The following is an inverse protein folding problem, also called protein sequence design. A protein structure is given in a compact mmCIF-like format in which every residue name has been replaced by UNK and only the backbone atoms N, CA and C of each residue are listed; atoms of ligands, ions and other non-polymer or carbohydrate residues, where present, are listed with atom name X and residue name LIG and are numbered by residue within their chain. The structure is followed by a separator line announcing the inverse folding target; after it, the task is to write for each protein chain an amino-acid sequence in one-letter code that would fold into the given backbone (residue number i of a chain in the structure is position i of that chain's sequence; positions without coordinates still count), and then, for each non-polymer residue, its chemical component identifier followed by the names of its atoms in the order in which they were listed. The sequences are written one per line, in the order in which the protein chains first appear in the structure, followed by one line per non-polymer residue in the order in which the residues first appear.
data_IF_240879921938
#
_entry.id   IF_240879921938
#
_cell.length_a   1.000
_cell.length_b   1.000
_cell.length_c   1.000
_cell.angle_alpha   90.00
_cell.angle_beta   90.00
_cell.angle_gamma   90.00
#
_symmetry.space_group_name_H-M   'P 1'
#
loop_
_entity.id
_entity.type
_entity.pdbx_description
1 polymer ?
#
# COMPACT_ATOMS: atom_id res chain seq x y z
N UNK A 1 -22.03 -54.63 4.14
CA UNK A 1 -20.82 -53.36 4.84
C UNK A 1 -22.47 -52.74 5.06
N UNK A 2 -22.52 -52.46 6.78
CA UNK A 2 -23.42 -51.79 7.07
C UNK A 2 -23.72 -50.27 6.69
N UNK A 3 -24.58 -49.79 6.12
CA UNK A 3 -25.01 -48.01 5.91
C UNK A 3 -24.28 -47.52 6.70
N UNK A 4 -23.85 -47.20 7.85
CA UNK A 4 -23.26 -46.57 8.79
C UNK A 4 -21.72 -46.82 8.79
N UNK A 5 -21.42 -47.32 8.08
CA UNK A 5 -19.48 -47.87 7.70
C UNK A 5 -19.47 -46.61 6.27
N UNK A 6 -20.44 -47.15 5.38
CA UNK A 6 -20.30 -46.56 4.23
C UNK A 6 -20.26 -45.37 4.71
N UNK A 7 -21.32 -44.16 5.06
CA UNK A 7 -21.67 -42.68 5.72
C UNK A 7 -20.69 -42.37 6.34
N UNK A 8 -19.49 -43.38 7.12
CA UNK A 8 -18.60 -42.72 7.94
C UNK A 8 -17.06 -43.06 6.94
N UNK A 9 -16.92 -43.71 6.15
CA UNK A 9 -15.74 -43.79 4.86
C UNK A 9 -16.32 -42.76 4.46
N UNK A 10 -17.41 -42.03 3.69
CA UNK A 10 -17.68 -41.12 2.91
C UNK A 10 -17.23 -39.79 3.55
N UNK A 11 -17.53 -39.63 5.16
CA UNK A 11 -17.20 -38.59 5.81
C UNK A 11 -15.70 -38.68 5.75
N UNK A 12 -15.03 -39.65 5.84
CA UNK A 12 -13.40 -39.88 6.31
C UNK A 12 -13.08 -39.41 5.31
N UNK A 13 -13.18 -39.47 4.08
CA UNK A 13 -12.59 -38.99 2.39
C UNK A 13 -12.76 -37.74 2.20
N UNK A 14 -14.20 -37.23 2.19
CA UNK A 14 -14.60 -35.86 2.68
C UNK A 14 -13.42 -34.53 3.43
N UNK A 15 -13.42 -34.96 4.86
CA UNK A 15 -12.35 -34.49 5.55
C UNK A 15 -10.81 -34.52 5.45
N UNK A 16 -10.00 -36.05 4.64
CA UNK A 16 -9.20 -35.87 3.82
C UNK A 16 -9.16 -34.76 2.25
N UNK A 17 -9.64 -34.78 1.69
CA UNK A 17 -10.07 -33.90 0.97
C UNK A 17 -10.21 -32.34 1.43
N UNK A 18 -10.76 -32.40 2.59
CA UNK A 18 -10.68 -30.50 3.21
C UNK A 18 -9.32 -30.38 3.67
N UNK A 19 -8.72 -31.56 4.68
CA UNK A 19 -7.61 -31.23 4.97
C UNK A 19 -6.65 -31.08 3.48
N UNK A 20 -6.41 -31.50 2.43
CA UNK A 20 -5.71 -31.78 1.39
C UNK A 20 -5.84 -30.07 0.74
N UNK A 21 -7.08 -29.77 0.63
CA UNK A 21 -7.10 -28.57 0.26
C UNK A 21 -7.02 -27.59 1.01
N UNK A 22 -6.81 -27.42 2.24
CA UNK A 22 -7.07 -26.34 3.27
C UNK A 22 -5.33 -26.78 2.85
N UNK A 23 -4.33 -27.17 2.94
CA UNK A 23 -2.55 -27.48 2.71
C UNK A 23 -2.84 -26.55 1.44
N UNK A 24 -3.21 -26.89 1.01
CA UNK A 24 -2.69 -25.70 -0.83
C UNK A 24 -3.37 -24.48 -0.17
N UNK A 25 -4.17 -24.43 -0.14
CA UNK A 25 -4.92 -22.96 0.41
C UNK A 25 -3.78 -22.11 1.33
N UNK A 26 -3.75 -22.70 2.10
CA UNK A 26 -2.29 -22.65 3.22
C UNK A 26 -1.29 -21.64 2.14
N UNK A 27 -0.70 -22.80 1.26
CA UNK A 27 0.72 -22.55 0.59
C UNK A 27 0.12 -21.40 0.05
N UNK A 28 -0.82 -21.38 -1.26
CA UNK A 28 -0.80 -20.33 -2.04
C UNK A 28 -1.07 -18.89 -1.26
N UNK A 29 -1.78 -19.32 -0.11
CA UNK A 29 -1.84 -17.44 0.60
C UNK A 29 -0.49 -17.01 1.28
N UNK A 30 0.70 -18.11 2.07
CA UNK A 30 1.83 -17.80 2.37
C UNK A 30 2.62 -17.40 1.05
N UNK A 31 2.52 -17.82 -0.49
CA UNK A 31 3.57 -17.69 -1.32
C UNK A 31 2.95 -16.40 -1.89
N UNK A 32 2.05 -16.36 -2.16
CA UNK A 32 0.95 -14.56 -1.82
C UNK A 32 2.09 -13.50 -0.91
N UNK A 33 1.60 -13.67 0.30
CA UNK A 33 2.46 -13.15 1.02
C UNK A 33 3.77 -12.73 1.44
N UNK A 34 4.51 -13.59 1.31
CA UNK A 34 6.22 -13.97 0.72
C UNK A 34 6.13 -12.97 -0.56
N UNK A 35 5.69 -12.76 -1.93
CA UNK A 35 5.53 -11.82 -2.65
C UNK A 35 5.40 -10.64 -2.36
N UNK A 36 4.48 -10.65 -2.25
CA UNK A 36 4.06 -9.14 -1.51
C UNK A 36 5.09 -8.19 -0.47
N UNK A 37 5.61 -9.21 0.54
CA UNK A 37 6.87 -9.02 1.39
C UNK A 37 7.73 -8.69 0.49
N UNK A 38 8.54 -9.04 -0.21
CA UNK A 38 9.48 -9.25 -1.04
C UNK A 38 9.59 -7.98 -1.76
N UNK A 39 8.52 -7.52 -2.25
CA UNK A 39 7.57 -6.46 -3.40
C UNK A 39 7.94 -5.34 -2.78
N UNK A 40 8.06 -5.09 -1.61
CA UNK A 40 8.27 -3.69 -0.60
C UNK A 40 7.04 -3.00 -0.88
N UNK A 41 6.12 -3.53 -1.92
CA UNK A 41 5.65 -2.48 -2.39
C UNK A 41 5.18 -1.24 -2.02
N UNK A 42 4.18 -1.83 -0.52
CA UNK A 42 3.54 -0.45 0.17
C UNK A 42 4.71 0.60 0.57
N UNK A 43 6.19 0.25 1.17
CA UNK A 43 7.32 1.19 1.48
C UNK A 43 7.46 2.03 0.16
N UNK A 44 7.50 1.39 -0.65
CA UNK A 44 8.19 2.05 -2.19
C UNK A 44 6.70 3.12 -2.45
N UNK A 45 5.64 2.75 -2.38
CA UNK A 45 5.10 3.91 -2.19
C UNK A 45 4.43 5.02 -1.71
N UNK A 46 5.09 4.72 -0.30
CA UNK A 46 4.71 5.81 0.58
C UNK A 46 6.10 6.48 0.06
N UNK A 47 7.54 5.84 0.17
CA UNK A 47 8.74 7.09 0.01
C UNK A 47 8.84 7.66 -1.15
N UNK A 48 8.06 7.33 -2.44
CA UNK A 48 7.65 7.48 -3.56
C UNK A 48 6.95 8.82 -3.67
N UNK A 49 5.63 8.76 -2.64
CA UNK A 49 4.93 10.22 -2.43
C UNK A 49 6.24 10.98 -2.09
N UNK A 50 6.92 10.81 -0.64
CA UNK A 50 7.64 11.57 -0.06
C UNK A 50 8.60 12.55 -0.94
N UNK A 51 9.24 11.66 -1.88
CA UNK A 51 10.20 12.30 -3.13
C UNK A 51 9.81 13.02 -3.62
N UNK A 52 8.42 12.44 -4.40
CA UNK A 52 7.26 13.64 -5.31
C UNK A 52 6.75 14.78 -4.71
N UNK A 53 6.38 14.59 -3.50
CA UNK A 53 5.97 16.03 -2.91
C UNK A 53 6.70 17.07 -2.69
N UNK A 54 8.38 16.35 -2.08
CA UNK A 54 9.66 17.03 -1.98
C UNK A 54 9.57 17.89 -3.60
N UNK A 55 10.24 16.98 -4.83
CA UNK A 55 10.50 17.29 -6.22
C UNK A 55 9.28 18.53 -6.05
N UNK A 56 8.13 18.42 -6.37
CA UNK A 56 6.78 19.74 -6.85
C UNK A 56 7.11 21.04 -5.85
N UNK A 57 7.27 20.41 -4.43
CA UNK A 57 7.46 21.66 -3.81
C UNK A 57 8.71 22.85 -3.82
N UNK A 58 9.73 21.95 -4.59
CA UNK A 58 10.80 22.43 -4.69
C UNK A 58 10.20 23.53 -6.08
N UNK A 59 10.44 23.00 -6.92
CA UNK A 59 10.21 23.24 -8.14
C UNK A 59 8.80 24.34 -8.03
N UNK A 60 7.69 24.27 -7.08
CA UNK A 60 6.89 25.46 -7.19
C UNK A 60 7.32 26.84 -6.32
N UNK A 61 8.44 26.23 -5.39
CA UNK A 61 9.31 27.59 -4.41
C UNK A 61 9.90 28.24 -5.93
N UNK A 62 10.74 27.29 -6.92
CA UNK A 62 11.57 28.49 -7.64
C UNK A 62 11.20 29.12 -8.61
N UNK A 63 9.42 28.43 -9.03
CA UNK A 63 8.40 29.29 -9.76
C UNK A 63 8.46 30.53 -9.18
N UNK A 64 7.50 30.33 -8.27
CA UNK A 64 7.09 31.73 -7.09
C UNK A 64 8.49 32.38 -6.91
N UNK A 65 9.70 32.25 -6.75
CA UNK A 65 10.59 33.18 -6.79
C UNK A 65 11.04 33.72 -8.30
N UNK A 66 10.68 33.06 -9.10
CA UNK A 66 10.79 33.72 -10.49
C UNK A 66 9.69 34.81 -10.69
N UNK A 67 8.50 34.67 -10.09
CA UNK A 67 7.41 35.20 -10.56
C UNK A 67 7.47 36.40 -9.45
N UNK A 68 7.62 36.30 -8.13
CA UNK A 68 8.22 37.42 -7.70
C UNK A 68 9.58 38.52 -7.83
N UNK A 69 10.12 37.69 -8.27
CA UNK A 69 11.41 38.64 -9.32
C UNK A 69 11.13 39.68 -10.33
N UNK A 70 9.60 38.96 -11.13
CA UNK A 70 9.29 40.10 -12.15
C UNK A 70 8.31 41.21 -12.03
N UNK A 71 8.02 41.16 -10.46
CA UNK A 71 7.46 42.25 -10.25
C UNK A 71 8.12 43.57 -10.97
N UNK A 72 7.39 44.53 -11.41
CA UNK A 72 7.40 45.18 -12.36
C UNK A 72 8.55 46.31 -11.10
N UNK A 73 8.72 46.32 -9.55
CA UNK A 73 9.01 47.42 -8.87
C UNK A 73 10.43 48.16 -8.79
N UNK A 74 11.36 47.56 -9.81
CA UNK A 74 12.77 47.40 -10.50
C UNK A 74 13.12 48.48 -11.53
N UNK A 75 11.81 48.62 -12.64
CA UNK A 75 11.99 49.46 -13.55
C UNK A 75 11.22 50.73 -13.18
N UNK A 76 10.24 50.80 -12.61
CA UNK A 76 9.85 52.26 -11.92
C UNK A 76 10.77 53.36 -11.54
N UNK A 77 11.43 52.74 -10.65
CA UNK A 77 12.78 53.54 -10.39
C UNK A 77 13.92 54.04 -11.09
N UNK A 78 13.95 53.51 -11.79
CA UNK A 78 15.17 53.86 -13.21
C UNK A 78 14.38 55.07 -14.34
N UNK A 79 12.90 54.94 -14.32
CA UNK A 79 12.24 55.34 -15.31
C UNK A 79 12.03 56.91 -14.86
N UNK A 80 12.03 56.79 -13.54
CA UNK A 80 12.08 58.40 -12.67
C UNK A 80 13.72 59.01 -12.88
N UNK A 81 14.76 58.29 -12.70
CA UNK A 81 15.89 58.95 -12.96
C UNK A 81 16.22 59.44 -13.99
N UNK A 82 16.10 58.52 -15.11
CA UNK A 82 16.16 59.56 -16.18
C UNK A 82 15.10 60.93 -16.81
N UNK A 83 14.38 60.68 -16.20
CA UNK A 83 12.99 61.98 -16.48
C UNK A 83 13.60 63.10 -15.35
N UNK A 84 13.82 63.18 -14.58
CA UNK A 84 15.14 64.36 -14.05
C UNK A 84 16.32 64.95 -14.53
N UNK A 85 17.40 64.15 -15.56
CA UNK A 85 17.98 64.24 -16.37
C UNK A 85 17.60 65.56 -17.05
N UNK A 86 16.24 65.17 -17.90
CA UNK A 86 15.85 66.46 -18.98
C UNK A 86 15.62 67.29 -18.74
N UNK A 87 15.08 67.80 -17.31
CA UNK A 87 14.27 68.89 -16.83
C UNK A 87 15.13 70.01 -16.57
N UNK A 88 16.22 69.54 -16.48
CA UNK A 88 17.54 70.24 -15.76
C UNK A 88 18.20 71.81 -16.76
N UNK A 89 18.15 71.05 -18.56
CA UNK A 89 18.66 71.50 -19.44
C UNK A 89 18.03 73.29 -20.13
N UNK A 90 16.37 72.42 -20.14
CA UNK A 90 15.35 73.56 -20.65
C UNK A 90 14.99 74.35 -20.21
N UNK A 91 15.36 74.67 -18.59
CA UNK A 91 15.90 76.15 -18.19
C UNK A 91 16.65 77.22 -18.16
N UNK A 92 17.90 76.78 -18.76
CA UNK A 92 18.63 77.85 -18.81
C UNK A 92 18.66 78.57 -20.20
N UNK A 93 17.89 77.40 -21.46
CA UNK A 93 17.47 78.34 -22.76
C UNK A 93 16.81 80.04 -22.68
N UNK A 94 16.04 79.46 -21.63
CA UNK A 94 14.93 80.56 -21.53
C UNK A 94 16.03 82.16 -20.42
N UNK A 95 16.75 81.92 -20.48
CA UNK A 95 17.92 82.85 -19.02
C UNK A 95 18.35 83.81 -20.67
N UNK A 96 18.59 83.46 -21.47
CA UNK A 96 20.07 84.31 -22.30
C UNK A 96 19.22 84.71 -23.69
N UNK A 97 18.33 84.06 -23.97
CA UNK A 97 17.44 85.24 -24.93
C UNK A 97 17.21 86.74 -24.63
N UNK A 98 17.08 87.02 -23.12
CA UNK A 98 17.12 88.20 -22.55
C UNK A 98 17.97 89.37 -22.26
N UNK A 99 18.95 88.38 -22.73
CA UNK A 99 20.23 89.72 -23.08
C UNK A 99 20.73 90.41 -23.82
N UNK A 100 19.97 89.38 -25.31
CA UNK A 100 20.40 90.25 -26.69
C UNK A 100 19.62 91.60 -26.90
N UNK A 101 18.64 92.77 -25.84
CA UNK A 101 17.45 92.86 -25.89
C UNK A 101 18.21 94.44 -26.08
N UNK A 102 19.19 94.72 -25.35
CA UNK A 102 19.62 96.15 -24.63
C UNK A 102 21.20 96.74 -24.78
N UNK A 103 21.61 95.80 -26.16
CA UNK A 103 22.98 96.57 -27.20
C UNK A 103 22.90 97.38 -27.85
N UNK A 104 21.65 98.10 -28.34
CA UNK A 104 21.46 98.86 -29.05
C UNK A 104 22.08 100.41 -29.32
N UNK A 105 22.86 100.68 -28.32
CA UNK A 105 23.20 102.56 -27.85
C UNK A 105 24.48 102.73 -28.41
N UNK A 106 25.63 102.09 -28.72
CA UNK A 106 26.89 102.25 -29.24
C UNK A 106 27.87 102.31 -30.24
N UNK A 107 27.21 103.53 -30.99
CA UNK A 107 27.40 103.84 -32.38
C UNK A 107 28.37 103.90 -33.29
N UNK A 108 29.94 104.41 -32.49
CA UNK A 108 31.41 104.82 -33.40
C UNK A 108 31.97 103.79 -33.06
N UNK A 109 32.10 103.00 -32.13
CA UNK A 109 33.37 102.01 -31.91
C UNK A 109 32.45 100.96 -32.98
N UNK A 110 31.61 101.09 -33.31
CA UNK A 110 30.69 100.13 -34.20
C UNK A 110 31.45 99.47 -35.60
N UNK A 111 32.47 100.09 -36.33
CA UNK A 111 33.21 99.84 -37.28
C UNK A 111 34.30 98.79 -37.24
N UNK A 112 35.00 98.81 -36.26
CA UNK A 112 36.46 97.75 -35.58
C UNK A 112 34.91 96.85 -35.05
N UNK A 113 34.12 97.29 -34.24
CA UNK A 113 33.21 96.25 -33.51
C UNK A 113 32.40 95.47 -35.04
N UNK A 114 31.97 95.77 -36.24
CA UNK A 114 31.66 95.22 -37.11
C UNK A 114 31.77 93.78 -37.49
N UNK A 115 33.81 93.87 -37.87
CA UNK A 115 34.56 92.55 -38.11
C UNK A 115 34.56 92.02 -37.08
N UNK A 116 34.44 92.47 -35.55
CA UNK A 116 34.68 91.37 -34.54
C UNK A 116 33.28 90.93 -34.45
N UNK A 117 32.38 92.08 -34.91
CA UNK A 117 30.81 90.96 -34.41
C UNK A 117 30.61 90.41 -35.87
N UNK A 118 30.56 89.93 -36.89
CA UNK A 118 30.36 89.30 -38.21
C UNK A 118 31.11 87.80 -37.49
N UNK A 119 32.86 88.11 -37.25
CA UNK A 119 33.47 86.87 -36.97
C UNK A 119 32.88 85.92 -35.24
N UNK A 120 31.86 86.97 -34.43
CA UNK A 120 31.41 85.97 -33.06
C UNK A 120 30.39 86.26 -33.55
N UNK A 121 29.60 86.38 -34.65
CA UNK A 121 27.94 85.70 -34.99
C UNK A 121 28.28 84.64 -35.56
N UNK A 122 29.49 84.66 -37.14
CA UNK A 122 30.32 82.97 -36.94
C UNK A 122 30.09 82.38 -36.02
N UNK A 123 31.00 82.51 -35.43
CA UNK A 123 31.11 81.63 -33.75
C UNK A 123 29.77 81.53 -33.55
N UNK A 124 29.16 82.05 -32.96
CA UNK A 124 28.36 81.75 -32.00
C UNK A 124 27.24 80.75 -32.82
N UNK A 125 27.15 81.34 -33.90
CA UNK A 125 25.79 80.28 -35.35
C UNK A 125 26.22 78.84 -35.17
N UNK A 126 27.97 79.30 -35.24
CA UNK A 126 28.69 77.61 -35.27
C UNK A 126 28.04 76.94 -33.65
N UNK A 127 28.36 77.69 -32.75
CA UNK A 127 28.27 77.20 -31.10
C UNK A 127 26.32 76.68 -31.31
N UNK A 128 25.47 77.49 -31.91
CA UNK A 128 24.07 77.07 -32.12
C UNK A 128 23.87 75.90 -32.64
N UNK A 129 24.45 75.89 -33.71
CA UNK A 129 24.61 74.67 -34.65
C UNK A 129 25.10 73.52 -33.64
N UNK A 130 26.17 73.35 -32.99
CA UNK A 130 26.96 72.06 -32.12
C UNK A 130 25.40 71.67 -31.24
N UNK A 131 25.51 72.97 -30.58
CA UNK A 131 24.46 72.51 -29.55
C UNK A 131 23.43 71.93 -29.70
N UNK A 132 22.38 72.52 -31.42
CA UNK A 132 21.27 71.60 -31.64
C UNK A 132 21.68 70.40 -32.06
N UNK A 133 22.64 70.08 -32.88
CA UNK A 133 23.09 68.77 -32.99
C UNK A 133 23.57 67.88 -32.11
N UNK A 134 23.68 68.43 -30.57
CA UNK A 134 24.48 67.70 -29.64
C UNK A 134 23.15 67.19 -28.74
N UNK A 135 21.73 68.54 -28.85
CA UNK A 135 20.41 68.45 -28.44
C UNK A 135 19.85 66.82 -29.12
N UNK A 136 19.87 67.18 -30.53
CA UNK A 136 19.24 66.15 -31.57
C UNK A 136 19.73 64.91 -30.87
N UNK A 137 20.73 65.03 -31.26
CA UNK A 137 21.81 63.52 -30.96
C UNK A 137 21.18 62.94 -29.38
N UNK A 138 20.79 63.67 -28.29
CA UNK A 138 20.49 63.42 -27.06
C UNK A 138 19.00 62.98 -26.68
N UNK A 139 18.10 63.71 -27.70
CA UNK A 139 16.70 63.14 -27.81
C UNK A 139 16.70 61.89 -28.19
N UNK A 140 17.31 61.98 -29.55
CA UNK A 140 17.32 60.42 -30.64
C UNK A 140 18.21 59.33 -29.41
N UNK A 141 19.18 59.82 -28.75
CA UNK A 141 19.60 58.60 -27.88
C UNK A 141 18.35 58.42 -26.49
N UNK A 142 17.73 59.29 -26.14
CA UNK A 142 16.53 59.09 -25.00
C UNK A 142 15.42 58.29 -25.74
N UNK A 143 15.24 59.08 -27.33
CA UNK A 143 13.62 57.56 -27.76
C UNK A 143 14.19 56.44 -27.96
N UNK A 144 15.59 55.80 -28.33
CA UNK A 144 15.67 54.63 -28.04
C UNK A 144 15.81 53.69 -26.69
N UNK A 145 16.64 54.73 -26.05
CA UNK A 145 16.30 53.94 -24.75
C UNK A 145 15.37 54.13 -24.32
N UNK A 146 13.75 54.46 -24.36
CA UNK A 146 12.91 54.14 -23.99
C UNK A 146 12.00 53.07 -24.83
N UNK A 147 12.84 53.22 -26.28
CA UNK A 147 12.09 52.23 -26.60
C UNK A 147 12.62 50.85 -26.13
N UNK A 148 13.76 50.42 -26.37
CA UNK A 148 14.05 49.15 -25.62
C UNK A 148 14.10 48.91 -24.10
N UNK A 149 13.78 50.06 -23.08
CA UNK A 149 12.73 49.60 -22.00
C UNK A 149 11.37 49.18 -22.22
N UNK A 150 10.62 49.95 -23.19
CA UNK A 150 9.58 49.43 -23.43
C UNK A 150 9.25 48.01 -23.56
N UNK A 151 10.36 47.24 -24.53
CA UNK A 151 10.47 46.22 -25.07
C UNK A 151 10.76 45.14 -23.73
N UNK A 152 11.32 45.23 -23.12
CA UNK A 152 12.32 44.37 -21.72
C UNK A 152 11.16 44.52 -20.98
N UNK A 153 9.91 45.75 -20.62
CA UNK A 153 9.01 45.44 -19.72
C UNK A 153 8.14 44.56 -20.39
N UNK A 154 7.96 44.46 -21.53
CA UNK A 154 6.49 43.69 -22.52
C UNK A 154 7.22 42.33 -22.10
N UNK A 155 8.92 42.04 -22.44
CA UNK A 155 9.13 40.72 -22.17
C UNK A 155 9.18 39.88 -20.60
N UNK A 156 9.56 40.91 -20.03
CA UNK A 156 9.39 40.62 -18.20
C UNK A 156 7.86 40.32 -18.00
N UNK A 157 7.03 40.98 -18.65
CA UNK A 157 5.44 40.81 -18.47
C UNK A 157 4.99 39.15 -18.81
N UNK A 158 5.45 38.77 -20.45
CA UNK A 158 5.50 37.85 -20.68
C UNK A 158 5.91 36.86 -20.23
N UNK A 159 7.12 36.97 -19.40
CA UNK A 159 7.83 35.81 -18.32
C UNK A 159 7.11 35.43 -17.24
N UNK A 160 6.21 36.53 -16.68
CA UNK A 160 5.63 36.53 -15.53
C UNK A 160 4.06 35.97 -16.02
N UNK A 161 3.63 36.29 -16.74
CA UNK A 161 2.68 35.55 -17.43
C UNK A 161 2.85 34.11 -17.74
N UNK A 162 3.98 33.74 -18.43
CA UNK A 162 3.78 32.03 -18.42
C UNK A 162 4.23 31.58 -16.98
N UNK A 163 4.87 32.51 -15.71
CA UNK A 163 5.34 31.76 -14.63
C UNK A 163 4.41 31.47 -14.11
N UNK A 164 3.39 32.11 -13.80
CA UNK A 164 1.66 31.79 -13.37
C UNK A 164 1.33 30.95 -14.25
N UNK A 165 1.19 31.10 -15.44
CA UNK A 165 0.59 29.44 -15.72
C UNK A 165 1.48 28.31 -15.71
N UNK A 166 2.26 28.28 -15.32
CA UNK A 166 3.37 26.90 -15.05
C UNK A 166 3.22 26.82 -13.66
N UNK A 167 2.95 27.48 -12.78
CA UNK A 167 2.52 27.42 -11.26
C UNK A 167 1.11 27.20 -11.40
N UNK A 168 -0.03 27.62 -12.14
CA UNK A 168 -1.55 26.75 -12.02
C UNK A 168 -1.11 25.60 -12.42
N UNK A 169 -0.29 25.14 -13.42
CA UNK A 169 -0.28 23.78 -13.90
C UNK A 169 0.01 22.68 -12.89
N UNK A 170 1.55 23.05 -11.76
CA UNK A 170 2.25 22.67 -11.21
C UNK A 170 1.57 22.38 -10.03
N UNK A 171 0.12 23.38 -9.65
CA UNK A 171 -0.99 23.26 -8.66
C UNK A 171 -1.79 21.98 -8.90
N UNK A 172 -2.28 21.86 -10.00
CA UNK A 172 -3.10 20.56 -10.71
C UNK A 172 -2.44 19.63 -10.56
N UNK A 173 -0.86 19.34 -11.04
CA UNK A 173 -0.41 18.34 -11.24
C UNK A 173 0.00 17.86 -9.55
N UNK A 174 0.70 18.50 -8.69
CA UNK A 174 0.45 18.61 -7.26
C UNK A 174 -1.04 17.85 -6.32
N UNK A 175 -1.99 18.10 -6.48
CA UNK A 175 -2.70 18.11 -6.36
C UNK A 175 -3.18 16.79 -6.81
N UNK A 176 -3.10 16.69 -8.11
CA UNK A 176 -3.64 15.26 -9.00
C UNK A 176 -1.94 13.69 -8.28
N UNK A 177 -1.29 13.87 -8.57
CA UNK A 177 -0.43 13.16 -8.42
C UNK A 177 -0.06 12.68 -6.91
N UNK A 178 -0.60 13.58 -5.65
CA UNK A 178 -1.26 13.60 -4.26
C UNK A 178 -2.72 12.47 -4.30
N UNK A 179 -3.56 12.72 -4.91
CA UNK A 179 -4.75 11.98 -5.03
C UNK A 179 -4.65 10.84 -5.62
N UNK A 180 -3.66 10.51 -6.41
CA UNK A 180 -3.51 9.06 -7.30
C UNK A 180 -2.42 8.28 -6.35
N UNK A 181 -1.46 8.85 -5.63
CA UNK A 181 -0.88 8.29 -5.10
C UNK A 181 -1.19 7.65 -2.92
N UNK A 182 -1.92 8.22 -2.65
CA UNK A 182 -2.86 8.15 -1.56
C UNK A 182 -3.79 7.39 -1.88
N UNK A 183 -4.58 7.15 -2.90
CA UNK A 183 -5.75 6.20 -3.98
C UNK A 183 -4.97 4.57 -4.28
N UNK A 184 -3.62 4.71 -4.43
CA UNK A 184 -2.89 3.59 -4.56
C UNK A 184 -2.19 2.81 -3.20
N UNK A 185 -1.86 3.93 -2.17
CA UNK A 185 -1.44 3.75 -0.74
C UNK A 185 -2.64 2.76 -0.38
N UNK A 186 -3.79 3.41 -0.62
CA UNK A 186 -4.98 2.93 0.35
C UNK A 186 -5.67 1.85 -0.44
N UNK A 187 -5.45 1.40 -1.20
CA UNK A 187 -5.66 -0.08 -2.10
C UNK A 187 -4.69 -0.53 -1.62
N UNK A 188 -3.63 -0.35 -1.83
CA UNK A 188 -2.61 -1.50 -1.11
C UNK A 188 -2.84 -1.85 0.16
N UNK A 189 -3.28 -0.96 1.40
CA UNK A 189 -3.47 -1.51 2.18
C UNK A 189 -4.15 -2.39 2.68
N UNK A 190 -5.23 -2.00 1.63
CA UNK A 190 -6.54 -3.46 1.77
C UNK A 190 -6.46 -4.01 1.26
N UNK A 191 -5.45 -4.40 0.17
CA UNK A 191 -5.21 -5.67 -0.52
C UNK A 191 -4.05 -6.63 0.65
N UNK A 192 -3.36 -5.51 1.39
CA UNK A 192 -2.58 -6.54 2.21
C UNK A 192 -3.76 -7.05 3.52
N UNK A 193 -4.57 -6.20 4.17
CA UNK A 193 -5.49 -6.64 4.71
C UNK A 193 -6.25 -7.78 4.95
N UNK A 194 -6.80 -7.87 2.98
CA UNK A 194 -7.94 -8.36 2.45
C UNK A 194 -6.88 -9.86 2.59
N UNK A 195 -5.37 -10.19 2.26
CA UNK A 195 -4.70 -10.96 2.47
C UNK A 195 -4.47 -11.17 3.93
N UNK A 196 -3.99 -10.72 5.03
CA UNK A 196 -4.13 -11.26 6.23
C UNK A 196 -5.52 -11.85 6.54
N UNK A 197 -6.64 -11.58 6.17
CA UNK A 197 -8.22 -11.95 6.33
C UNK A 197 -8.45 -13.32 5.66
N UNK A 198 -7.57 -13.40 4.71
CA UNK A 198 -7.56 -14.86 3.82
C UNK A 198 -6.39 -15.41 5.03
N UNK A 199 -5.40 -15.22 5.10
CA UNK A 199 -4.65 -15.62 5.76
C UNK A 199 -5.30 -16.61 7.49
N UNK A 200 -6.01 -15.69 8.02
CA UNK A 200 -6.90 -16.26 8.94
C UNK A 200 -7.85 -17.44 8.63
N UNK A 201 -8.53 -16.89 7.65
CA UNK A 201 -9.76 -18.00 7.20
C UNK A 201 -9.17 -19.32 6.56
N UNK A 202 -8.14 -19.60 5.81
CA UNK A 202 -7.73 -21.14 5.45
C UNK A 202 -6.84 -21.35 6.63
N UNK A 203 -5.93 -20.58 7.55
CA UNK A 203 -5.70 -21.53 8.97
C UNK A 203 -6.79 -21.93 9.44
N UNK A 204 -7.83 -21.32 9.90
CA UNK A 204 -8.62 -21.95 10.71
C UNK A 204 -9.73 -22.99 9.79
N UNK A 205 -9.87 -22.87 8.61
CA UNK A 205 -10.22 -24.14 7.57
C UNK A 205 -9.56 -25.12 8.01
N UNK A 206 -8.11 -25.67 7.98
CA UNK A 206 -7.77 -26.06 7.90
C UNK A 206 -7.42 -26.68 9.42
N UNK A 207 -7.37 -26.39 10.27
CA UNK A 207 -7.56 -26.38 11.97
C UNK A 207 -8.67 -27.04 11.92
N UNK A 208 -9.87 -26.38 11.80
CA UNK A 208 -11.37 -27.23 11.95
C UNK A 208 -11.02 -28.13 11.10
N UNK A 209 -10.50 -28.47 10.22
CA UNK A 209 -10.87 -30.01 9.15
C UNK A 209 -10.04 -31.04 9.88
N UNK A 210 -8.52 -30.70 10.71
CA UNK A 210 -7.71 -31.66 11.35
C UNK A 210 -8.39 -31.70 13.12
N UNK A 211 -8.73 -30.71 13.65
CA UNK A 211 -9.56 -30.89 14.73
C UNK A 211 -11.04 -32.28 14.71
N UNK A 212 -11.78 -32.18 13.33
CA UNK A 212 -12.51 -33.20 12.83
C UNK A 212 -12.12 -34.70 12.96
N UNK A 213 -10.72 -34.69 12.03
CA UNK A 213 -10.04 -35.85 11.71
C UNK A 213 -9.49 -36.39 13.03
N UNK A 214 -8.80 -35.66 13.93
CA UNK A 214 -8.51 -36.31 15.19
C UNK A 214 -9.64 -36.77 16.39
N UNK A 215 -10.73 -35.97 16.14
CA UNK A 215 -11.90 -36.17 16.83
C UNK A 215 -12.28 -38.46 16.66
N UNK A 216 -12.03 -38.20 14.83
CA UNK A 216 -12.62 -39.31 14.43
C UNK A 216 -11.64 -40.07 14.78
N UNK A 217 -10.44 -40.12 14.73
CA UNK A 217 -8.89 -41.06 15.30
C UNK A 217 -9.64 -41.18 16.69
N UNK A 218 -9.31 -40.58 17.26
CA UNK A 218 -9.93 -40.81 18.90
C UNK A 218 -10.93 -41.55 19.10
N UNK A 219 -11.67 -40.78 18.53
CA UNK A 219 -13.03 -42.03 18.75
C UNK A 219 -13.17 -43.54 17.90
N UNK A 220 -12.87 -43.61 17.24
CA UNK A 220 -11.62 -45.32 16.15
C UNK A 220 -10.86 -45.64 17.53
N UNK A 221 -9.58 -45.09 18.07
CA UNK A 221 -9.23 -45.56 19.09
C UNK A 221 -9.67 -46.52 20.55
N UNK A 222 -11.14 -45.37 20.91
CA UNK A 222 -12.06 -45.76 21.97
C UNK A 222 -12.34 -46.95 21.52
N UNK A 223 -13.33 -47.07 20.44
CA UNK A 223 -13.77 -47.89 20.27
C UNK A 223 -13.33 -49.53 19.47
N UNK A 224 -11.71 -49.56 19.33
CA UNK A 224 -11.05 -50.43 18.68
C UNK A 224 -10.45 -50.92 20.41
N UNK A 225 -10.47 -50.08 21.50
CA UNK A 225 -10.24 -50.55 23.09
C UNK A 225 -11.38 -51.53 23.40
N UNK A 226 -12.49 -51.12 23.48
CA UNK A 226 -13.81 -51.58 23.88
C UNK A 226 -13.71 -53.33 23.17
N UNK A 227 -13.69 -53.11 21.47
CA UNK A 227 -13.46 -54.41 20.86
C UNK A 227 -12.75 -55.28 21.10
N UNK A 228 -11.11 -54.55 21.48
CA UNK A 228 -9.86 -55.54 22.07
C UNK A 228 -10.25 -55.94 23.06
N UNK A 229 -11.06 -55.58 24.10
CA UNK A 229 -11.16 -55.66 25.37
C UNK A 229 -12.11 -56.79 25.43
N UNK A 230 -13.44 -56.75 25.01
CA UNK A 230 -14.44 -57.74 24.71
C UNK A 230 -13.95 -59.34 23.63
N UNK A 231 -13.36 -58.59 23.10
CA UNK A 231 -12.22 -60.03 22.13
C UNK A 231 -11.39 -61.10 22.97
N UNK A 232 -10.87 -59.76 23.64
CA UNK A 232 -9.55 -61.06 24.44
C UNK A 232 -10.88 -61.67 25.84
N UNK A 233 -11.88 -61.12 25.73
CA UNK A 233 -12.70 -61.89 27.22
C UNK A 233 -12.91 -63.00 26.70
N UNK A 234 -13.83 -62.65 25.19
CA UNK A 234 -14.26 -64.08 24.25
C UNK A 234 -13.08 -65.12 23.80
N UNK A 235 -11.54 -64.60 23.82
CA UNK A 235 -11.06 -65.76 23.46
C UNK A 235 -10.84 -66.69 24.52
N UNK A 236 -10.68 -66.10 25.71
CA UNK A 236 -10.12 -66.72 27.24
C UNK A 236 -10.94 -67.52 27.21
N UNK A 237 -12.51 -67.11 27.66
CA UNK A 237 -13.33 -67.81 27.68
C UNK A 237 -13.63 -69.16 26.84
N UNK A 238 -13.38 -68.87 25.71
CA UNK A 238 -13.68 -69.64 24.36
C UNK A 238 -12.07 -71.00 24.40
N UNK A 239 -11.12 -70.60 25.08
CA UNK A 239 -9.70 -71.20 25.09
C UNK A 239 -10.21 -72.39 26.46
N UNK A 240 -10.54 -71.87 27.58
CA UNK A 240 -11.48 -72.45 28.80
C UNK A 240 -12.50 -73.48 28.42
N UNK A 241 -13.26 -73.40 27.26
CA UNK A 241 -14.60 -73.79 26.84
C UNK A 241 -13.80 -75.30 26.34
N UNK A 242 -12.88 -75.11 25.48
CA UNK A 242 -11.84 -75.88 24.50
C UNK A 242 -11.31 -76.93 25.48
N UNK A 243 -10.68 -76.07 26.38
CA UNK A 243 -9.98 -77.47 27.16
C UNK A 243 -11.15 -78.21 28.02
N UNK A 244 -12.20 -77.97 28.87
CA UNK A 244 -13.08 -78.50 29.61
C UNK A 244 -13.94 -79.56 28.18
N UNK A 245 -14.60 -79.11 27.17
CA UNK A 245 -14.76 -80.26 26.23
C UNK A 245 -13.71 -81.05 25.70
N UNK A 246 -12.40 -80.93 25.45
CA UNK A 246 -11.12 -81.82 25.18
C UNK A 246 -11.10 -82.90 26.33
N UNK A 247 -10.99 -82.73 27.28
CA UNK A 247 -11.04 -83.49 29.01
C UNK A 247 -12.62 -84.89 28.22
N UNK A 248 -13.68 -83.94 27.99
CA UNK A 248 -15.17 -84.41 27.88
C UNK A 248 -15.08 -85.35 26.60
N UNK A 249 -13.94 -85.43 25.97
CA UNK A 249 -13.59 -86.11 24.48
C UNK A 249 -14.47 -85.99 23.49
N UNK A 250 -15.03 -84.64 23.84
CA UNK A 250 -15.62 -83.74 22.38
C UNK A 250 -15.43 -83.47 21.48
N UNK A 251 -14.52 -84.24 20.50
CA UNK A 251 -14.08 -84.21 18.90
C UNK A 251 -14.78 -82.55 18.21
N UNK A 252 -16.41 -82.75 17.88
CA UNK A 252 -16.74 -82.43 16.93
C UNK A 252 -16.98 -80.58 17.45
N UNK A 253 -17.07 -80.81 18.75
CA UNK A 253 -17.23 -79.31 19.43
C UNK A 253 -15.74 -78.98 19.75
N UNK A 254 -15.22 -79.35 19.50
CA UNK A 254 -13.58 -78.76 20.04
C UNK A 254 -12.94 -78.43 18.77
N UNK A 255 -13.36 -78.98 17.81
CA UNK A 255 -13.10 -78.36 16.30
C UNK A 255 -13.73 -76.99 15.93
N UNK A 256 -15.29 -76.83 16.07
CA UNK A 256 -16.23 -75.46 16.58
C UNK A 256 -15.51 -74.23 17.09
N UNK A 257 -15.11 -75.01 18.31
CA UNK A 257 -14.59 -73.88 19.12
C UNK A 257 -13.06 -73.15 18.94
N UNK A 258 -12.39 -74.52 18.05
CA UNK A 258 -10.86 -73.54 17.41
C UNK A 258 -11.39 -72.72 16.53
N UNK A 259 -12.29 -73.34 15.54
CA UNK A 259 -12.74 -72.11 14.27
C UNK A 259 -13.10 -70.83 14.86
N UNK A 260 -14.08 -70.79 15.70
CA UNK A 260 -14.32 -69.62 16.12
C UNK A 260 -13.33 -69.02 17.01
N UNK A 261 -12.39 -69.91 17.98
CA UNK A 261 -10.99 -69.32 18.32
C UNK A 261 -10.18 -68.43 17.11
N UNK A 262 -10.21 -68.82 16.31
CA UNK A 262 -9.57 -68.25 14.87
C UNK A 262 -9.91 -67.31 14.27
N UNK A 263 -11.29 -67.51 14.34
CA UNK A 263 -11.40 -65.81 13.36
C UNK A 263 -11.78 -64.98 14.82
N UNK A 264 -12.25 -65.04 15.97
CA UNK A 264 -11.83 -63.80 17.13
C UNK A 264 -10.04 -63.15 17.30
N UNK A 265 -9.07 -64.69 16.94
CA UNK A 265 -8.06 -63.75 17.10
C UNK A 265 -7.32 -63.31 15.84
N UNK A 266 -8.26 -63.67 14.67
CA UNK A 266 -8.16 -62.83 13.27
C UNK A 266 -8.54 -61.06 13.19
N UNK A 267 -9.99 -61.36 13.96
CA UNK A 267 -10.67 -60.03 14.62
C UNK A 267 -9.56 -59.20 15.67
N UNK A 268 -9.06 -59.83 16.31
CA UNK A 268 -8.19 -59.38 17.83
C UNK A 268 -6.86 -58.76 17.34
N UNK A 269 -6.29 -58.91 16.25
CA UNK A 269 -5.10 -58.64 15.33
C UNK A 269 -5.45 -57.70 13.92
N UNK A 270 -6.88 -57.58 13.87
CA UNK A 270 -7.34 -56.74 12.85
C UNK A 270 -7.68 -55.19 13.76
N UNK A 271 -8.56 -55.04 14.60
CA UNK A 271 -8.61 -53.90 15.56
C UNK A 271 -7.16 -53.48 16.02
N UNK A 272 -6.21 -54.35 16.85
CA UNK A 272 -5.03 -53.95 17.39
C UNK A 272 -4.48 -53.45 16.22
N UNK A 273 -3.75 -53.88 14.61
CA UNK A 273 -3.70 -53.05 13.55
C UNK A 273 -3.83 -51.52 13.49
N UNK A 274 -5.66 -51.72 13.29
CA UNK A 274 -6.63 -50.23 13.33
C UNK A 274 -6.32 -49.48 13.84
N UNK A 275 -6.41 -49.88 15.60
CA UNK A 275 -5.92 -48.99 16.47
C UNK A 275 -4.22 -48.26 16.32
N UNK A 276 -3.20 -49.35 16.15
CA UNK A 276 -1.86 -48.59 15.94
C UNK A 276 -2.24 -47.18 14.65
N UNK A 277 -2.84 -47.86 14.28
CA UNK A 277 -2.74 -46.83 12.80
C UNK A 277 -3.26 -45.65 13.15
N UNK A 278 -4.60 -45.37 13.90
CA UNK A 278 -5.17 -44.34 14.56
C UNK A 278 -4.63 -43.35 15.57
N UNK A 279 -3.63 -44.13 16.35
CA UNK A 279 -3.07 -43.53 17.30
C UNK A 279 -2.09 -42.75 16.55
N UNK A 280 -1.19 -43.32 15.63
CA UNK A 280 -0.26 -42.74 14.85
C UNK A 280 -0.71 -41.54 14.25
N UNK A 281 -1.85 -41.54 13.33
CA UNK A 281 -2.91 -40.38 12.74
C UNK A 281 -3.50 -38.92 13.93
N UNK A 282 -3.82 -39.67 15.15
CA UNK A 282 -3.80 -38.87 15.88
C UNK A 282 -2.68 -37.73 16.64
N UNK A 283 -1.76 -38.32 17.27
CA UNK A 283 -0.74 -37.76 17.35
C UNK A 283 -0.10 -36.71 16.35
N UNK A 284 -0.18 -37.30 14.89
CA UNK A 284 0.18 -36.52 13.63
C UNK A 284 -0.73 -35.27 13.42
N UNK A 285 -1.70 -35.74 13.56
CA UNK A 285 -3.08 -34.69 13.45
C UNK A 285 -2.97 -33.29 14.54
N UNK A 286 -2.45 -33.99 16.21
CA UNK A 286 -2.51 -32.75 16.80
C UNK A 286 -1.39 -32.31 16.88
N UNK A 287 -0.34 -32.72 16.17
CA UNK A 287 0.94 -31.39 15.95
C UNK A 287 0.86 -30.63 14.83
N UNK A 288 0.25 -31.30 14.26
CA UNK A 288 0.04 -30.02 12.79
C UNK A 288 -1.22 -29.25 13.31
N UNK A 289 -2.26 -29.10 14.28
CA UNK A 289 -3.29 -28.31 14.60
C UNK A 289 -2.50 -27.56 15.95
N UNK A 290 -1.29 -28.00 16.34
CA UNK A 290 -0.69 -27.18 17.24
C UNK A 290 -0.17 -26.40 16.45
N UNK A 291 0.69 -26.53 15.25
CA UNK A 291 1.64 -25.51 14.50
C UNK A 291 0.69 -24.80 13.80
N UNK A 292 -0.68 -24.77 13.93
CA UNK A 292 -1.63 -24.29 13.16
C UNK A 292 -2.30 -22.81 14.39
N UNK A 293 -2.73 -23.91 15.26
CA UNK A 293 -3.00 -22.62 16.40
C UNK A 293 -2.11 -21.95 17.27
N UNK A 294 -0.59 -21.95 17.04
CA UNK A 294 0.49 -20.97 16.99
C UNK A 294 0.56 -20.08 15.92
N UNK A 295 0.36 -20.61 14.71
CA UNK A 295 0.44 -19.50 13.46
C UNK A 295 -1.20 -18.47 13.81
N UNK A 296 -2.23 -19.06 14.37
CA UNK A 296 -3.96 -18.38 14.02
C UNK A 296 -3.19 -16.97 15.62
N UNK A 297 -2.74 -17.39 17.25
CA UNK A 297 -2.29 -16.85 17.99
C UNK A 297 -1.92 -15.62 17.22
N UNK A 298 -0.83 -16.08 16.50
CA UNK A 298 0.19 -14.69 16.03
C UNK A 298 -0.19 -14.07 14.85
N UNK A 299 -1.83 -14.30 14.21
CA UNK A 299 -2.40 -13.29 13.65
C UNK A 299 -3.43 -13.32 14.27
N UNK A 300 -3.38 -13.27 15.93
CA UNK A 300 -4.49 -12.67 16.91
C UNK A 300 -5.94 -13.47 16.87
N UNK A 301 -5.48 -14.54 16.43
CA UNK A 301 -6.79 -15.61 16.59
C UNK A 301 -7.33 -15.92 18.15
N UNK A 302 -8.15 -16.29 18.63
CA UNK A 302 -8.34 -16.83 19.87
C UNK A 302 -8.75 -18.39 19.57
N UNK A 303 -8.09 -19.48 19.69
CA UNK A 303 -8.21 -20.66 19.62
C UNK A 303 -8.43 -21.50 20.59
N UNK A 304 -10.09 -22.26 20.46
CA UNK A 304 -10.24 -23.31 20.75
C UNK A 304 -9.35 -24.33 21.48
N UNK A 305 -9.27 -24.80 22.43
CA UNK A 305 -8.20 -26.37 23.00
C UNK A 305 -9.33 -27.64 22.51
N UNK A 306 -8.49 -28.25 21.59
CA UNK A 306 -9.48 -29.72 21.33
C UNK A 306 -9.66 -30.18 22.52
N UNK A 307 -9.78 -30.47 23.61
CA UNK A 307 -10.31 -31.19 24.81
C UNK A 307 -11.64 -30.82 24.86
N UNK A 308 -12.03 -29.56 24.41
CA UNK A 308 -13.38 -28.40 24.73
C UNK A 308 -13.83 -28.82 23.58
N UNK A 309 -13.14 -29.05 22.18
CA UNK A 309 -14.13 -29.49 21.29
C UNK A 309 -14.91 -31.13 21.70
N UNK A 310 -13.45 -31.63 22.06
CA UNK A 310 -13.74 -33.31 21.69
C UNK A 310 -15.07 -33.27 23.02
N UNK A 311 -14.87 -33.02 23.75
CA UNK A 311 -16.11 -33.11 24.92
C UNK A 311 -17.15 -32.32 24.41
N UNK A 312 -17.36 -31.36 23.74
CA UNK A 312 -18.82 -30.93 23.05
C UNK A 312 -19.23 -32.26 21.99
N UNK A 313 -18.68 -32.61 21.24
CA UNK A 313 -18.94 -33.82 20.14
C UNK A 313 -19.47 -34.77 20.95
N UNK A 314 -18.60 -35.66 22.12
CA UNK A 314 -19.11 -36.50 22.81
C UNK A 314 -20.56 -36.26 23.73
N UNK A 315 -20.73 -34.92 24.23
CA UNK A 315 -22.13 -34.98 24.58
C UNK A 315 -23.25 -35.10 23.73
N UNK A 316 -22.54 -34.55 22.29
CA UNK A 316 -23.79 -34.16 21.34
C UNK A 316 -23.93 -35.50 20.66
N UNK A 317 -23.27 -37.03 20.61
CA UNK A 317 -22.94 -37.84 20.87
C UNK A 317 -24.53 -38.64 21.48
N UNK A 318 -23.69 -38.41 23.18
CA UNK A 318 -24.28 -39.12 24.12
C UNK A 318 -26.03 -38.31 23.90
N UNK A 319 -26.22 -37.04 23.65
CA UNK A 319 -27.48 -36.82 23.49
C UNK A 319 -28.07 -37.01 22.43
N UNK A 320 -28.03 -37.38 21.41
CA UNK A 320 -28.17 -38.16 20.41
C UNK A 320 -28.62 -40.16 20.53
N UNK A 321 -28.23 -40.50 21.36
CA UNK A 321 -28.15 -41.54 21.94
C UNK A 321 -28.89 -41.83 22.74
N UNK A 322 -29.58 -40.66 23.59
CA UNK A 322 -30.35 -40.71 24.54
C UNK A 322 -31.56 -40.24 24.69
N UNK A 323 -31.78 -39.11 23.01
CA UNK A 323 -32.77 -38.88 22.35
C UNK A 323 -33.47 -39.68 21.66
N UNK A 324 -32.30 -40.52 20.99
CA UNK A 324 -33.17 -42.08 20.16
C UNK A 324 -33.73 -43.13 21.50
N UNK A 325 -33.80 -43.21 22.45
CA UNK A 325 -34.01 -44.13 23.16
C UNK A 325 -33.91 -44.17 24.51
N UNK A 326 -35.21 -42.97 25.01
CA UNK A 326 -36.04 -43.74 26.11
C UNK A 326 -37.23 -42.82 26.08
N UNK A 327 -38.11 -43.67 24.91
CA UNK A 327 -39.67 -43.79 25.59
C UNK A 327 -39.50 -44.64 26.22
N UNK A 328 -39.90 -44.87 27.46
CA UNK A 328 -40.43 -45.33 28.30
C UNK A 328 -40.67 -46.67 27.76
N UNK A 329 -40.32 -47.96 28.20
CA UNK A 329 -40.29 -49.33 29.15
C UNK A 329 -41.01 -48.62 30.12
N UNK A 330 -42.57 -48.48 30.57
CA UNK A 330 -43.36 -48.15 31.41
C UNK A 330 -44.72 -47.42 30.55
N UNK A 331 -45.04 -48.03 30.03
CA UNK A 331 -46.92 -47.81 30.83
C UNK A 331 -47.51 -49.48 29.65
#
# INVERSE_FOLDING_TARGET
MDSADEKREEGVNLLNLAMTKGKQDVKRVLERQKITEEAQTLQKFVNKKEELDQEINREIDELTLMSDNCEAKSLETLGQSAEMAFKKYTEKDKSMCKKLQENRTGQEELQQRLNALKECERQMEEERQKRSETQEKADTTAEKARQELEKWRQQIQELHDRCQAALHVMGEFRDGSSKLMEASIESKRKEEHDLHEQDIVVHRRLRDALAAATVECKQQVENCNDNLHYLKTQITTLKEEKKSKAKSGLKVVVGEIMEKLKKYEESYHQHKQTRAENEQKFEDYKKEMQDLDERLTALGEIVEAFDDIYRRVQDEVNMIWEGEGHSSLED
#
